data_IF_588848474072
#
_entry.id   IF_588848474072
#
_cell.length_a   1.000
_cell.length_b   1.000
_cell.length_c   1.000
_cell.angle_alpha   90.00
_cell.angle_beta   90.00
_cell.angle_gamma   90.00
#
_symmetry.space_group_name_H-M   'P 1'
#
loop_
_entity.id
_entity.type
_entity.pdbx_description
1 polymer ?
#
# COMPACT_ATOMS: atom_id res chain seq x y z
N UNK A 1 11.08 1.36 9.30
CA UNK A 1 12.19 1.39 7.94
C UNK A 1 12.92 2.76 8.04
N UNK A 2 13.77 3.02 8.00
CA UNK A 2 14.32 4.02 8.29
C UNK A 2 14.52 4.80 7.17
N UNK A 3 14.56 6.80 7.42
CA UNK A 3 15.09 7.57 6.08
C UNK A 3 16.32 6.84 5.56
N UNK A 4 16.38 7.20 3.94
CA UNK A 4 17.71 6.47 3.94
C UNK A 4 17.78 4.84 3.29
N UNK A 5 16.45 4.13 3.66
CA UNK A 5 16.59 2.80 2.94
C UNK A 5 16.09 3.11 1.54
N UNK A 6 16.65 1.72 1.30
CA UNK A 6 16.49 1.53 -0.11
C UNK A 6 15.05 0.62 -0.15
N UNK A 7 14.24 1.23 -0.98
CA UNK A 7 13.04 0.12 -1.45
C UNK A 7 13.33 -1.29 -2.25
N UNK A 8 12.65 -2.34 -1.00
CA UNK A 8 12.85 -3.72 -1.23
C UNK A 8 12.72 -4.36 -2.56
N UNK A 9 11.90 -3.95 -3.33
CA UNK A 9 11.03 -4.50 -4.66
C UNK A 9 10.19 -4.76 -4.35
N UNK A 10 9.46 -5.61 -5.48
CA UNK A 10 8.22 -6.14 -5.23
C UNK A 10 8.39 -7.59 -5.93
N UNK A 11 9.06 -8.17 -6.14
CA UNK A 11 9.37 -9.67 -6.51
C UNK A 11 8.94 -10.45 -5.63
N UNK A 12 8.03 -11.85 -5.93
CA UNK A 12 7.37 -12.97 -5.34
C UNK A 12 6.48 -12.47 -4.07
N UNK A 13 5.66 -11.23 -4.53
CA UNK A 13 4.87 -11.46 -3.41
C UNK A 13 3.42 -11.13 -4.54
N UNK A 14 2.02 -11.64 -3.98
CA UNK A 14 0.93 -11.89 -4.29
C UNK A 14 0.14 -10.56 -4.34
N UNK A 15 -0.52 -10.28 -5.50
CA UNK A 15 -0.98 -9.10 -5.85
C UNK A 15 -2.99 -9.42 -5.81
N UNK A 16 -3.85 -8.12 -5.37
CA UNK A 16 -5.18 -8.20 -6.61
C UNK A 16 -4.82 -7.66 -7.17
N UNK A 17 -4.89 -8.55 -8.69
CA UNK A 17 -4.79 -8.15 -10.05
C UNK A 17 -3.30 -8.48 -10.64
N UNK A 18 -2.95 -7.39 -11.33
CA UNK A 18 -1.58 -7.92 -11.98
C UNK A 18 -0.34 -6.97 -11.13
N UNK A 19 1.25 -7.24 -11.02
CA UNK A 19 2.04 -6.99 -10.06
C UNK A 19 2.31 -5.46 -11.18
N UNK A 20 2.60 -4.78 -10.22
CA UNK A 20 2.76 -3.22 -11.17
C UNK A 20 4.09 -3.41 -11.41
N UNK A 21 4.19 -2.61 -12.25
CA UNK A 21 5.90 -1.81 -13.01
C UNK A 21 5.76 -0.68 -12.09
N UNK A 22 7.18 -0.60 -11.53
CA UNK A 22 7.42 0.86 -11.17
C UNK A 22 8.37 1.87 -12.62
N UNK A 23 7.90 2.90 -12.92
CA UNK A 23 8.04 3.48 -13.90
C UNK A 23 9.27 4.71 -13.61
N UNK A 24 9.79 4.44 -12.88
CA UNK A 24 10.60 5.38 -12.22
C UNK A 24 10.50 6.76 -11.82
N UNK A 25 8.95 7.23 -11.18
CA UNK A 25 8.68 7.78 -10.57
C UNK A 25 8.74 7.64 -9.00
N UNK A 26 8.30 8.53 -8.26
CA UNK A 26 8.56 8.31 -7.47
C UNK A 26 7.78 7.31 -6.14
N UNK A 27 7.74 6.49 -5.48
CA UNK A 27 6.94 5.91 -4.94
C UNK A 27 5.91 6.40 -3.84
N UNK A 28 4.58 5.76 -3.62
CA UNK A 28 3.91 5.93 -2.51
C UNK A 28 3.06 5.09 -2.30
N UNK A 29 4.07 4.08 -0.90
CA UNK A 29 3.26 3.17 -0.49
C UNK A 29 2.69 3.15 0.46
N UNK A 30 0.67 2.87 0.44
CA UNK A 30 0.20 2.86 1.55
C UNK A 30 -0.59 1.64 2.24
N UNK A 31 -0.03 1.58 3.49
CA UNK A 31 -0.26 0.23 4.28
C UNK A 31 -1.71 0.22 5.34
N UNK A 32 -2.31 -0.88 4.75
CA UNK A 32 -4.13 -0.36 5.01
C UNK A 32 -4.44 -1.63 5.42
N UNK A 33 -5.71 -1.54 6.10
CA UNK A 33 -6.49 -2.80 6.55
C UNK A 33 -7.73 -2.68 6.09
N UNK A 34 -8.72 -4.12 5.74
CA UNK A 34 -10.11 -3.81 5.44
C UNK A 34 -11.00 -3.82 6.73
N UNK A 35 -10.06 -4.10 7.73
CA UNK A 35 -10.66 -3.87 9.22
C UNK A 35 -10.48 -2.69 9.67
N UNK A 36 -9.78 -1.62 8.93
CA UNK A 36 -9.53 -0.85 9.71
C UNK A 36 -10.14 0.77 9.74
N UNK A 37 -10.62 1.42 10.39
CA UNK A 37 -12.13 2.45 10.21
C UNK A 37 -10.94 3.46 9.29
N UNK A 38 -9.87 3.50 9.94
CA UNK A 38 -9.01 4.97 9.51
C UNK A 38 -8.58 4.91 8.33
N UNK A 39 -8.71 3.70 7.88
CA UNK A 39 -7.86 3.54 6.54
C UNK A 39 -8.69 3.46 5.48
N UNK A 40 -10.08 3.49 6.18
CA UNK A 40 -11.11 3.81 4.64
C UNK A 40 -11.05 5.37 4.46
N UNK A 41 -10.94 5.85 5.29
CA UNK A 41 -10.93 7.18 4.85
C UNK A 41 -9.67 7.49 3.97
N UNK A 42 -8.33 7.34 4.53
CA UNK A 42 -7.34 7.56 3.24
C UNK A 42 -7.46 7.04 2.27
N UNK A 43 -8.26 5.33 2.40
CA UNK A 43 -8.29 5.10 0.82
C UNK A 43 -9.66 5.65 0.08
N UNK A 44 -10.18 6.23 0.60
CA UNK A 44 -10.94 7.66 -0.08
C UNK A 44 -10.47 8.28 -0.71
N UNK A 45 -9.47 8.91 0.04
CA UNK A 45 -8.69 10.33 -0.63
C UNK A 45 -7.69 9.85 -1.55
N UNK A 46 -6.91 8.94 -1.47
CA UNK A 46 -6.22 7.89 -3.01
C UNK A 46 -7.26 7.33 -3.81
N UNK A 47 -8.59 7.07 -3.92
CA UNK A 47 -9.32 7.02 -4.82
C UNK A 47 -9.57 8.42 -5.61
N UNK A 48 -10.35 8.77 -4.62
CA UNK A 48 -10.89 10.53 -5.33
C UNK A 48 -9.63 10.90 -6.02
N UNK A 49 -8.35 11.02 -5.80
CA UNK A 49 -7.27 11.27 -6.49
C UNK A 49 -6.54 10.74 -7.03
N UNK A 50 -6.44 9.60 -7.55
CA UNK A 50 -6.12 8.90 -8.06
C UNK A 50 -5.37 9.31 -9.63
N UNK A 51 -6.42 9.64 -10.08
CA UNK A 51 -5.57 10.12 -11.68
C UNK A 51 -4.23 11.34 -10.61
N UNK A 52 -4.64 12.41 -10.25
CA UNK A 52 -3.39 13.39 -9.87
C UNK A 52 -2.39 12.39 -9.51
N UNK A 53 -2.26 11.51 -8.84
CA UNK A 53 -1.47 10.85 -7.89
C UNK A 53 -0.86 10.32 -8.99
N UNK A 54 -1.52 9.15 -10.03
CA UNK A 54 -0.92 8.56 -10.90
C UNK A 54 0.04 9.19 -11.29
N UNK A 55 -0.09 10.52 -12.14
CA UNK A 55 0.44 11.30 -13.15
C UNK A 55 2.43 11.84 -11.98
N UNK A 56 1.90 11.71 -10.55
CA UNK A 56 3.39 11.95 -10.04
C UNK A 56 3.75 10.88 -9.67
N UNK A 57 3.15 9.91 -8.99
CA UNK A 57 4.17 8.58 -8.44
C UNK A 57 3.52 7.69 -8.99
N UNK A 58 4.18 6.35 -8.53
CA UNK A 58 4.10 5.48 -8.68
C UNK A 58 3.08 4.49 -7.45
N UNK A 59 1.89 4.32 -7.46
CA UNK A 59 1.19 4.04 -6.13
C UNK A 59 0.97 2.70 -6.14
N UNK A 60 1.39 1.82 -4.74
CA UNK A 60 1.20 0.91 -4.52
C UNK A 60 0.94 0.55 -3.00
N UNK A 61 -0.05 -0.20 -2.72
CA UNK A 61 -0.89 -0.20 -1.06
C UNK A 61 -0.47 -1.82 -0.76
N UNK A 62 -0.67 -1.91 0.73
CA UNK A 62 -0.37 -3.19 0.70
C UNK A 62 -1.16 -3.33 1.69
N UNK A 63 -1.97 -4.67 1.41
CA UNK A 63 -3.22 -4.88 2.75
C UNK A 63 -2.68 -5.93 3.73
N UNK A 64 -2.29 -5.14 4.89
CA UNK A 64 -1.44 -5.84 6.40
C UNK A 64 -2.94 -6.31 7.18
N UNK A 65 -2.68 -7.48 6.93
CA UNK A 65 -4.26 -7.89 7.71
C UNK A 65 -3.75 -7.97 9.24
N UNK A 66 -4.52 -7.61 9.74
CA UNK A 66 -4.65 -6.87 11.49
C UNK A 66 -5.32 -8.50 12.29
N UNK A 67 -5.69 -9.53 11.97
CA UNK A 67 -6.51 -10.25 12.63
C UNK A 67 -6.57 -11.52 11.62
N UNK A 68 -6.83 -12.56 11.99
CA UNK A 68 -6.75 -13.63 10.67
C UNK A 68 -7.98 -13.80 9.80
N UNK A 69 -8.64 -12.78 10.54
CA UNK A 69 -10.06 -12.71 9.55
C UNK A 69 -9.85 -11.79 8.05
N UNK A 70 -8.83 -11.09 8.35
CA UNK A 70 -8.43 -10.10 7.12
C UNK A 70 -7.30 -10.84 6.05
N UNK A 71 -7.31 -12.05 6.59
CA UNK A 71 -6.29 -12.87 5.47
C UNK A 71 -7.56 -13.73 4.59
N UNK A 72 -8.57 -13.21 4.52
CA UNK A 72 -9.72 -13.92 3.30
C UNK A 72 -9.41 -13.02 2.00
N UNK A 73 -8.76 -13.61 1.22
CA UNK A 73 -8.25 -13.05 0.13
C UNK A 73 -10.18 -12.65 -0.89
N UNK A 74 -10.59 -13.52 -0.72
CA UNK A 74 -12.09 -13.27 -1.52
C UNK A 74 -13.07 -11.96 -1.04
N UNK A 75 -12.66 -11.94 0.50
CA UNK A 75 -13.37 -10.38 0.81
C UNK A 75 -12.68 -9.55 0.52
N UNK A 76 -11.39 -9.61 0.69
CA UNK A 76 -10.18 -8.61 -0.24
C UNK A 76 -10.57 -8.32 -1.69
N UNK A 77 -10.47 -8.89 -2.27
CA UNK A 77 -11.06 -8.63 -3.72
C UNK A 77 -12.41 -8.33 -4.21
N UNK A 78 -13.09 -8.42 -3.19
CA UNK A 78 -14.49 -8.30 -3.56
C UNK A 78 -14.94 -6.59 -2.71
N UNK A 79 -13.99 -6.13 -1.91
CA UNK A 79 -13.80 -5.31 -1.32
C UNK A 79 -12.90 -4.04 -2.36
N UNK A 80 -12.15 -4.36 -2.91
CA UNK A 80 -11.06 -4.13 -3.55
C UNK A 80 -12.06 -3.08 -5.05
N UNK A 81 -12.95 -4.37 -5.66
CA UNK A 81 -14.07 -4.51 -6.72
C UNK A 81 -15.00 -2.99 -6.23
N UNK A 82 -15.84 -3.37 -5.04
CA UNK A 82 -16.79 -2.66 -4.93
C UNK A 82 -16.28 -1.24 -4.85
N UNK A 83 -14.97 -1.19 -3.95
CA UNK A 83 -14.58 0.42 -3.35
C UNK A 83 -13.96 1.15 -4.76
N UNK A 84 -14.06 0.49 -5.98
CA UNK A 84 -13.27 0.92 -7.28
C UNK A 84 -11.70 1.25 -7.10
N UNK A 85 -10.97 0.41 -6.10
CA UNK A 85 -9.47 0.37 -6.04
C UNK A 85 -9.38 0.48 -7.67
N UNK A 86 -8.35 1.22 -8.04
CA UNK A 86 -7.58 1.36 -9.36
C UNK A 86 -6.25 0.90 -9.18
N UNK A 87 -5.75 1.27 -8.04
CA UNK A 87 -4.27 1.56 -7.90
C UNK A 87 -3.75 -0.46 -7.71
N UNK A 88 -2.42 -0.90 -7.59
CA UNK A 88 -2.42 -2.34 -6.96
C UNK A 88 -2.51 -2.15 -5.26
N UNK A 89 -2.80 -3.67 -5.51
CA UNK A 89 -3.07 -3.92 -3.88
C UNK A 89 -2.30 -5.29 -3.75
N UNK A 90 -1.16 -4.99 -2.87
CA UNK A 90 -0.34 -6.25 -2.39
C UNK A 90 -1.22 -7.49 -1.32
N UNK A 91 -1.22 -8.77 -1.63
CA UNK A 91 -1.94 -9.15 -0.38
C UNK A 91 -0.43 -9.85 0.77
N UNK A 92 -0.65 -9.13 1.88
CA UNK A 92 0.43 -9.50 2.73
C UNK A 92 0.11 -10.51 3.93
N UNK A 93 -0.51 -11.44 3.59
CA UNK A 93 -0.98 -12.59 4.51
C UNK A 93 -0.43 -12.70 5.51
N UNK A 94 1.10 -13.57 5.24
CA UNK A 94 1.97 -13.58 5.96
C UNK A 94 2.78 -12.30 7.33
N UNK A 95 2.60 -11.16 6.62
CA UNK A 95 3.48 -9.78 7.27
C UNK A 95 4.88 -9.93 6.43
N UNK A 96 4.94 -10.38 5.30
CA UNK A 96 6.40 -9.93 5.25
C UNK A 96 6.92 -8.74 4.81
N UNK A 97 5.90 -8.28 3.77
CA UNK A 97 6.40 -7.40 3.25
C UNK A 97 6.57 -6.14 4.51
N UNK A 98 5.23 -6.04 5.40
CA UNK A 98 4.98 -5.07 6.45
C UNK A 98 6.55 -5.28 7.48
N UNK A 99 6.85 -6.95 7.60
CA UNK A 99 8.14 -6.91 8.59
C UNK A 99 9.02 -6.60 8.04
N UNK A 100 9.43 -6.07 7.06
CA UNK A 100 10.91 -5.56 6.32
C UNK A 100 11.09 -4.49 6.35
N UNK A 101 9.50 -3.76 6.41
CA UNK A 101 9.72 -2.22 7.09
C UNK A 101 9.49 -2.00 8.37
N UNK A 102 8.77 -2.87 9.12
CA UNK A 102 8.85 -2.80 10.73
C UNK A 102 7.62 -1.95 10.83
N UNK A 103 6.74 -1.82 9.81
CA UNK A 103 5.57 -1.21 10.01
C UNK A 103 4.63 -1.88 10.70
N UNK A 104 4.18 -1.40 11.93
CA UNK A 104 3.47 -1.90 12.85
C UNK A 104 2.06 -1.46 13.03
N UNK A 105 1.67 -0.47 12.51
CA UNK A 105 0.30 0.63 12.28
C UNK A 105 -0.34 0.85 11.20
N UNK A 106 -1.22 0.64 10.74
CA UNK A 106 -2.34 1.40 9.60
C UNK A 106 -3.26 2.23 10.12
N UNK A 107 -3.43 3.71 9.21
CA UNK A 107 -2.91 3.69 7.88
C UNK A 107 -1.58 3.89 8.07
N UNK A 108 -0.06 3.88 7.19
CA UNK A 108 0.68 3.94 7.24
C UNK A 108 1.14 4.93 5.88
N UNK A 109 1.75 5.98 5.38
CA UNK A 109 2.28 6.18 3.75
C UNK A 109 3.75 6.31 4.40
N UNK A 110 4.69 5.70 2.97
CA UNK A 110 5.81 5.90 2.73
C UNK A 110 6.21 6.34 1.53
N UNK A 111 6.85 7.28 1.35
CA UNK A 111 7.49 7.88 0.33
C UNK A 111 8.93 8.03 -0.11
N UNK A 112 8.86 7.17 -1.45
CA UNK A 112 10.25 6.60 -1.75
C UNK A 112 10.47 7.59 -2.75
N UNK A 113 11.53 8.64 -2.94
CA UNK A 113 12.40 9.03 -4.48
C UNK A 113 12.33 8.09 -5.56
N UNK A 114 12.26 8.97 -7.12
CA UNK A 114 13.06 8.48 -8.14
C UNK A 114 13.87 7.46 -8.01
N UNK A 115 14.68 8.02 -7.07
CA UNK A 115 15.67 6.57 -6.77
C UNK A 115 15.87 5.45 -5.66
N UNK A 116 14.35 5.55 -5.82
CA UNK A 116 14.06 4.27 -4.45
C UNK A 116 14.70 4.33 -3.06
N UNK A 117 14.76 5.49 -2.75
CA UNK A 117 15.28 5.93 -1.03
C UNK A 117 14.47 6.38 -0.43
N UNK A 118 14.34 5.70 0.87
CA UNK A 118 12.73 6.15 1.48
C UNK A 118 13.21 7.68 2.12
N UNK A 119 12.23 8.78 1.84
CA UNK A 119 12.33 10.13 2.36
C UNK A 119 11.73 10.57 3.02
N UNK A 120 10.63 10.13 3.54
CA UNK A 120 9.48 9.85 4.62
C UNK A 120 8.51 9.05 4.51
N UNK A 121 7.87 9.26 6.03
CA UNK A 121 6.75 8.42 6.35
C UNK A 121 5.67 9.26 6.98
N UNK A 122 4.31 9.33 6.75
CA UNK A 122 3.35 9.52 7.59
C UNK A 122 2.06 8.24 8.62
N UNK A 123 1.48 9.01 9.70
CA UNK A 123 0.54 7.73 10.39
C UNK A 123 -0.75 8.34 10.23
N UNK A 124 -1.98 7.64 10.37
CA UNK A 124 -2.83 7.91 10.44
C UNK A 124 -3.78 8.95 9.33
N UNK A 125 -4.78 9.37 9.83
CA UNK A 125 -5.79 9.83 8.52
C UNK A 125 -5.98 11.13 8.67
N UNK A 126 -4.58 11.96 9.25
CA UNK A 126 -4.43 13.21 9.23
C UNK A 126 -4.25 13.98 7.48
#
# INVERSE_FOLDING_TARGET
MEKGSKFPGLEQYEWVGKQPKLTGKPILILFWSISCQDCKIVLRKFINNEWSLRGAFDIISVHMPRSEKDTDKMELKQFCAESNIAFPVMIDNQLHFSTIFRNQFVPTIYMFSANEVLVGKVFGSN
#
